data_IF_413758708784
#
_entry.id   IF_413758708784
#
_cell.length_a   1.000
_cell.length_b   1.000
_cell.length_c   1.000
_cell.angle_alpha   90.00
_cell.angle_beta   90.00
_cell.angle_gamma   90.00
#
_symmetry.space_group_name_H-M   'P 1'
#
loop_
_entity.id
_entity.type
_entity.pdbx_description
1 polymer ?
#
# COMPACT_ATOMS: atom_id res chain seq x y z
N UNK A 1 0.83 24.08 1.00
CA UNK A 1 1.61 22.64 1.48
C UNK A 1 2.40 22.89 2.79
N UNK A 2 3.34 24.43 2.72
CA UNK A 2 4.06 24.83 3.77
C UNK A 2 3.50 24.62 5.16
N UNK A 3 2.37 25.31 5.48
CA UNK A 3 1.78 25.17 6.74
C UNK A 3 1.74 23.34 7.26
N UNK A 4 1.26 22.29 6.51
CA UNK A 4 1.51 21.32 6.56
C UNK A 4 3.04 20.25 6.37
N UNK A 5 4.00 20.73 6.27
CA UNK A 5 5.08 20.63 6.54
C UNK A 5 5.94 20.21 7.89
N UNK A 6 4.80 20.06 8.79
CA UNK A 6 4.97 19.42 10.36
C UNK A 6 4.05 18.13 10.28
N UNK A 7 3.40 18.42 9.26
CA UNK A 7 2.87 16.18 9.62
C UNK A 7 3.88 15.30 9.28
N UNK A 8 3.42 14.65 10.43
CA UNK A 8 4.20 13.28 10.58
C UNK A 8 3.78 12.22 10.00
N UNK A 9 4.30 11.16 9.95
CA UNK A 9 3.77 9.70 9.92
C UNK A 9 2.57 9.33 10.99
N UNK A 10 2.76 9.97 12.30
CA UNK A 10 1.38 9.62 12.93
C UNK A 10 0.11 10.93 13.23
N UNK A 11 0.66 11.71 12.22
CA UNK A 11 -0.58 12.62 12.36
C UNK A 11 -1.04 12.10 10.67
N UNK A 12 -0.55 11.06 9.79
CA UNK A 12 -1.12 10.53 8.68
C UNK A 12 -2.37 9.90 9.19
N UNK A 13 -1.50 8.95 10.41
CA UNK A 13 -2.65 7.71 10.82
C UNK A 13 -3.48 8.15 11.44
N UNK A 14 -3.46 9.13 12.24
CA UNK A 14 -4.46 9.97 13.29
C UNK A 14 -5.26 10.51 12.43
N UNK A 15 -5.01 11.22 11.39
CA UNK A 15 -6.01 12.07 10.68
C UNK A 15 -6.94 11.54 9.40
N UNK A 16 -5.78 10.51 9.05
CA UNK A 16 -6.47 9.76 7.95
C UNK A 16 -7.32 8.56 8.60
N UNK A 17 -6.90 7.08 8.35
CA UNK A 17 -7.67 6.09 8.55
C UNK A 17 -7.74 5.69 9.97
N UNK A 18 -7.59 6.80 11.01
CA UNK A 18 -8.68 6.33 11.96
C UNK A 18 -9.82 7.39 11.93
N UNK A 19 -9.63 9.09 11.82
CA UNK A 19 -10.91 9.58 11.51
C UNK A 19 -11.63 9.11 10.54
N UNK A 20 -11.24 8.63 9.53
CA UNK A 20 -12.05 8.16 8.46
C UNK A 20 -12.81 6.79 9.31
N UNK A 21 -12.64 6.28 10.25
CA UNK A 21 -13.08 4.56 10.86
C UNK A 21 -13.97 5.43 11.73
N UNK A 22 -13.75 6.78 12.02
CA UNK A 22 -15.15 7.36 12.93
C UNK A 22 -16.20 8.01 12.62
N UNK A 23 -15.59 8.77 10.85
CA UNK A 23 -16.58 9.01 9.83
C UNK A 23 -17.65 7.96 9.31
N UNK A 24 -17.04 6.60 9.06
CA UNK A 24 -17.75 5.61 8.28
C UNK A 24 -18.72 5.32 9.55
N UNK A 25 -18.49 5.18 10.90
CA UNK A 25 -19.24 5.20 12.04
C UNK A 25 -20.37 5.80 12.22
N UNK A 26 -19.80 7.37 11.96
CA UNK A 26 -21.00 8.31 12.17
C UNK A 26 -21.97 8.36 10.63
N UNK A 27 -21.50 7.73 9.52
CA UNK A 27 -22.21 7.42 8.19
C UNK A 27 -22.99 6.18 8.49
N UNK A 28 -22.73 5.72 8.66
CA UNK A 28 -23.63 4.62 8.24
C UNK A 28 -24.01 3.52 9.96
N UNK A 29 -23.76 4.22 11.04
CA UNK A 29 -23.84 3.15 11.91
C UNK A 29 -23.02 2.13 12.46
N UNK A 30 -22.04 1.41 11.25
CA UNK A 30 -21.43 0.38 11.73
C UNK A 30 -20.30 1.06 11.85
N UNK A 31 -19.79 0.07 13.43
CA UNK A 31 -18.93 0.15 14.17
C UNK A 31 -17.36 -0.64 13.46
N UNK A 32 -17.63 -1.22 12.83
CA UNK A 32 -16.81 -2.56 12.28
C UNK A 32 -16.78 -2.38 10.77
N UNK A 33 -15.06 -2.42 10.58
CA UNK A 33 -15.04 -2.19 8.85
C UNK A 33 -13.60 -3.29 8.40
N UNK A 34 -14.01 -3.88 6.95
CA UNK A 34 -12.87 -4.12 5.70
C UNK A 34 -12.18 -2.82 5.75
N UNK A 35 -10.99 -3.48 5.75
CA UNK A 35 -9.58 -1.99 5.43
C UNK A 35 -8.80 -2.48 4.26
N UNK A 36 -8.48 -1.81 3.29
CA UNK A 36 -7.49 -2.06 1.81
C UNK A 36 -6.77 -0.68 2.19
N UNK A 37 -5.37 -1.54 2.20
CA UNK A 37 -3.86 -0.62 2.10
C UNK A 37 -3.31 -0.99 0.80
N UNK A 38 -2.82 0.05 -0.34
CA UNK A 38 -2.02 -0.28 -1.04
C UNK A 38 -0.56 0.29 -1.03
N UNK A 39 -0.09 0.31 -1.23
CA UNK A 39 2.00 0.55 -1.53
C UNK A 39 1.90 1.28 0.17
N UNK A 40 2.43 2.56 0.18
CA UNK A 40 2.70 2.92 1.42
C UNK A 40 1.31 3.42 2.41
N UNK A 41 0.42 3.17 1.98
CA UNK A 41 -1.07 2.77 2.49
C UNK A 41 -1.00 2.14 3.22
N UNK A 42 -0.61 0.60 2.58
CA UNK A 42 -0.52 -0.28 3.47
C UNK A 42 0.21 -0.35 4.50
N UNK A 43 1.58 -0.19 4.00
CA UNK A 43 2.34 0.16 5.39
C UNK A 43 1.74 0.96 6.68
N UNK A 44 1.36 2.17 6.13
CA UNK A 44 0.55 3.03 7.09
C UNK A 44 -0.63 2.07 7.86
N UNK A 45 -1.43 1.07 7.14
CA UNK A 45 -2.58 0.69 7.39
C UNK A 45 -2.04 -0.47 7.95
N UNK A 46 -1.43 -1.26 8.23
CA UNK A 46 -0.01 -1.71 9.22
C UNK A 46 0.29 -1.56 10.48
N UNK A 47 1.01 -0.25 10.46
CA UNK A 47 1.06 0.13 11.77
C UNK A 47 0.12 0.80 12.24
N UNK A 48 -1.28 1.15 11.39
CA UNK A 48 -2.39 2.02 12.30
C UNK A 48 -3.02 0.55 13.04
N UNK A 49 -3.24 -0.74 12.85
CA UNK A 49 -3.38 -2.30 13.04
C UNK A 49 -3.06 -2.56 14.41
N UNK A 50 -1.27 -2.27 14.26
CA UNK A 50 -0.39 -2.54 15.46
C UNK A 50 -0.71 -1.48 16.54
N UNK A 51 -0.74 -0.10 16.64
CA UNK A 51 -1.38 0.86 17.15
C UNK A 51 -2.69 0.38 17.74
N UNK A 52 -3.67 -0.03 16.85
CA UNK A 52 -4.72 -0.42 17.40
C UNK A 52 -5.05 -1.56 18.61
N UNK A 53 -3.99 -2.74 18.29
CA UNK A 53 -3.84 -3.83 19.12
C UNK A 53 -3.50 -3.26 20.75
N UNK A 54 -2.45 -2.22 20.39
CA UNK A 54 -1.84 -1.47 22.15
C UNK A 54 -3.24 -1.10 22.56
N UNK A 55 -3.83 -0.20 21.97
CA UNK A 55 -5.11 0.56 21.93
C UNK A 55 -6.41 -0.59 22.95
N UNK A 56 -6.48 -1.40 22.32
CA UNK A 56 -7.37 -2.68 22.08
C UNK A 56 -8.42 -2.48 21.20
N UNK A 57 -8.17 -1.21 20.10
CA UNK A 57 -9.45 -1.27 19.34
C UNK A 57 -9.60 -2.22 18.19
N UNK A 58 -10.58 -2.82 18.01
CA UNK A 58 -11.06 -3.93 17.36
C UNK A 58 -11.88 -3.95 16.50
N UNK A 59 -12.03 -2.28 15.68
CA UNK A 59 -13.10 -1.71 14.42
C UNK A 59 -12.51 -2.66 13.36
N UNK A 60 -11.85 -2.99 12.94
CA UNK A 60 -11.20 -3.53 11.82
C UNK A 60 -11.53 -5.06 12.00
N UNK A 61 -12.18 -5.49 11.13
CA UNK A 61 -12.25 -6.96 11.09
C UNK A 61 -11.94 -7.86 9.82
N UNK A 62 -11.22 -7.37 8.65
CA UNK A 62 -10.16 -7.94 7.41
C UNK A 62 -9.34 -6.55 7.02
N UNK A 63 -8.53 -6.60 7.16
CA UNK A 63 -7.22 -6.13 6.40
C UNK A 63 -6.58 -7.01 5.10
N UNK A 64 -6.71 -5.81 3.59
CA UNK A 64 -5.76 -6.67 2.52
C UNK A 64 -4.76 -5.32 2.40
N UNK A 65 -3.93 -5.93 1.86
CA UNK A 65 -2.44 -5.11 1.41
C UNK A 65 -2.04 -5.59 -0.19
N UNK A 66 -2.22 -4.32 -0.94
CA UNK A 66 -1.90 -4.91 -1.90
C UNK A 66 -0.47 -4.04 -2.16
N UNK A 67 0.88 -5.29 -2.52
CA UNK A 67 1.62 -4.91 -3.20
C UNK A 67 2.96 -3.94 -1.71
N UNK A 68 2.16 -4.12 -0.88
CA UNK A 68 2.97 -3.63 0.67
C UNK A 68 3.63 -3.89 1.31
N UNK A 69 4.81 -3.16 1.51
CA UNK A 69 6.15 -4.04 2.71
C UNK A 69 6.20 -3.40 3.88
N UNK A 70 6.02 -4.17 4.94
CA UNK A 70 6.55 -3.68 6.53
C UNK A 70 8.06 -4.28 6.86
N UNK A 71 8.28 -5.35 5.66
CA UNK A 71 9.64 -5.49 5.66
C UNK A 71 10.35 -5.34 4.73
N UNK A 72 11.61 -4.28 4.72
CA UNK A 72 12.19 -3.43 3.55
C UNK A 72 13.65 -4.11 4.06
N UNK A 73 14.32 -4.94 4.43
CA UNK A 73 15.72 -5.36 4.46
C UNK A 73 15.91 -6.12 2.67
N UNK A 74 14.68 -6.48 1.72
CA UNK A 74 14.89 -6.57 0.26
C UNK A 74 14.22 -5.51 -0.66
N UNK A 75 14.09 -4.28 -0.20
CA UNK A 75 13.08 -2.93 -0.78
C UNK A 75 13.13 -3.07 -2.20
N UNK A 76 14.13 -3.87 -2.66
CA UNK A 76 14.25 -3.71 -4.35
C UNK A 76 15.09 -2.46 -4.62
N UNK A 77 14.74 -1.98 -5.90
CA UNK A 77 15.85 -0.56 -6.49
C UNK A 77 16.24 0.36 -5.78
N UNK A 78 14.80 1.06 -5.09
CA UNK A 78 14.97 1.72 -4.22
C UNK A 78 16.12 1.66 -3.25
N UNK A 79 16.44 0.95 -2.66
CA UNK A 79 17.70 0.52 -1.84
C UNK A 79 18.88 1.33 -2.25
N UNK A 80 19.30 1.22 -3.46
CA UNK A 80 20.58 1.72 -4.35
C UNK A 80 20.43 3.17 -3.64
N UNK A 81 19.44 3.75 -3.13
CA UNK A 81 19.59 5.26 -3.67
C UNK A 81 18.69 6.03 -1.92
N UNK A 82 19.22 4.90 -1.05
CA UNK A 82 18.52 5.35 0.27
C UNK A 82 19.98 4.65 1.32
N UNK A 83 21.70 5.78 1.03
CA UNK A 83 22.37 5.59 1.75
C UNK A 83 22.66 7.19 2.69
N UNK A 84 23.41 7.44 3.87
CA UNK A 84 22.70 8.31 4.86
C UNK A 84 23.64 9.92 4.03
N UNK A 85 24.57 9.46 2.85
CA UNK A 85 24.56 11.33 2.37
C UNK A 85 23.83 11.46 1.68
N UNK A 86 22.69 10.45 1.17
CA UNK A 86 21.95 10.87 -0.22
C UNK A 86 20.85 11.15 0.69
N UNK A 87 20.51 10.54 2.06
CA UNK A 87 19.33 11.01 3.20
C UNK A 87 19.44 12.51 3.54
N UNK A 88 20.85 12.20 3.71
CA UNK A 88 21.19 14.24 4.61
C UNK A 88 20.94 15.00 3.62
N UNK A 89 21.41 14.82 2.34
CA UNK A 89 21.18 15.66 1.49
C UNK A 89 19.54 16.07 1.06
N UNK A 90 19.04 14.82 1.12
CA UNK A 90 17.53 14.93 0.71
C UNK A 90 16.87 15.64 1.87
N UNK A 91 17.02 15.34 2.96
CA UNK A 91 16.63 16.12 4.19
C UNK A 91 16.72 17.92 4.31
N UNK A 92 18.08 18.28 4.10
CA UNK A 92 18.37 19.80 4.01
C UNK A 92 17.98 20.60 3.02
N UNK A 93 17.23 19.32 2.06
CA UNK A 93 16.35 20.12 0.74
C UNK A 93 14.82 20.57 0.86
N UNK A 94 14.59 19.25 2.01
CA UNK A 94 13.30 19.21 2.25
C UNK A 94 13.00 20.18 3.55
N UNK A 95 14.06 20.09 4.19
CA UNK A 95 14.07 21.20 5.17
C UNK A 95 13.93 22.50 5.23
N UNK A 96 14.55 23.44 4.07
CA UNK A 96 14.16 24.18 3.69
C UNK A 96 13.37 24.78 2.62
N UNK A 97 12.52 23.52 2.56
CA UNK A 97 11.18 23.90 1.66
C UNK A 97 9.98 23.48 2.46
N UNK A 98 9.85 22.81 3.73
CA UNK A 98 9.13 22.14 4.23
C UNK A 98 8.47 20.82 3.71
N UNK A 99 9.12 20.12 2.46
CA UNK A 99 8.13 19.38 1.47
C UNK A 99 9.48 19.17 0.74
N UNK A 100 8.98 17.60 0.24
CA UNK A 100 9.87 17.49 -0.90
C UNK A 100 8.78 17.97 -2.22
N UNK A 101 9.10 18.25 -3.27
CA UNK A 101 8.77 18.80 -4.55
C UNK A 101 8.66 17.60 -5.37
N UNK A 102 6.79 17.74 -5.66
CA UNK A 102 6.74 16.35 -6.52
C UNK A 102 7.61 16.02 -7.87
N UNK A 103 7.89 17.02 -8.68
CA UNK A 103 8.86 16.40 -9.81
C UNK A 103 10.37 16.03 -9.24
N UNK A 104 10.88 16.12 -7.77
CA UNK A 104 12.13 15.38 -7.69
C UNK A 104 11.77 14.01 -7.05
N UNK A 105 10.25 13.85 -6.69
CA UNK A 105 9.71 12.22 -6.29
C UNK A 105 9.67 11.31 -7.50
N UNK A 106 9.02 11.90 -8.88
CA UNK A 106 8.87 11.73 -9.77
C UNK A 106 9.98 11.43 -10.02
N UNK A 107 11.04 11.76 -10.05
CA UNK A 107 12.43 11.44 -11.16
C UNK A 107 13.17 10.67 -10.50
N UNK A 108 12.96 10.08 -8.94
CA UNK A 108 13.56 9.16 -8.39
C UNK A 108 13.23 7.74 -8.78
N UNK A 109 10.99 7.99 -8.81
CA UNK A 109 10.47 6.96 -9.55
C UNK A 109 10.64 6.74 -10.59
N UNK A 110 11.03 7.78 -11.22
CA UNK A 110 11.17 7.46 -12.92
C UNK A 110 12.44 7.28 -12.98
N UNK A 111 13.56 7.06 -12.57
CA UNK A 111 14.76 6.32 -12.61
C UNK A 111 14.49 4.94 -12.40
N UNK A 112 13.66 4.51 -11.01
CA UNK A 112 13.50 3.22 -11.10
C UNK A 112 12.71 2.43 -11.81
N UNK A 113 11.54 3.02 -12.71
CA UNK A 113 10.88 2.42 -13.58
C UNK A 113 11.01 3.13 -14.88
N UNK A 114 12.54 3.52 -15.14
CA UNK A 114 13.09 3.64 -16.47
C UNK A 114 12.91 2.40 -17.59
N UNK A 115 13.70 1.08 -16.28
CA UNK A 115 13.06 -0.32 -17.08
C UNK A 115 11.48 -0.67 -17.47
N UNK A 116 10.90 0.02 -16.54
CA UNK A 116 9.33 -0.59 -16.79
C UNK A 116 8.84 0.48 -17.85
N UNK A 117 9.17 1.87 -17.75
CA UNK A 117 8.20 2.71 -18.75
C UNK A 117 9.21 2.57 -20.15
N UNK A 118 10.29 2.61 -20.18
CA UNK A 118 10.33 2.48 -21.61
C UNK A 118 11.22 1.57 -21.51
N UNK A 119 12.15 0.53 -21.45
CA UNK A 119 12.57 -1.10 -21.65
C UNK A 119 11.25 -1.93 -21.89
N UNK A 120 10.74 -2.04 -21.35
CA UNK A 120 9.36 -2.49 -21.19
C UNK A 120 8.58 -2.65 -22.25
N UNK A 121 8.33 -1.43 -22.81
CA UNK A 121 7.60 -0.56 -23.53
C UNK A 121 8.34 -0.91 -25.37
N UNK A 122 9.97 -0.66 -25.43
CA UNK A 122 10.70 -0.89 -26.48
C UNK A 122 10.66 -2.54 -26.62
N UNK A 123 10.71 -3.73 -25.87
CA UNK A 123 10.32 -4.84 -25.91
C UNK A 123 9.22 -5.43 -26.10
N UNK A 124 8.11 -4.96 -25.54
CA UNK A 124 6.38 -5.82 -25.79
C UNK A 124 6.01 -4.67 -27.06
N UNK A 125 6.18 -3.38 -27.61
CA UNK A 125 5.90 -2.63 -28.64
C UNK A 125 7.03 -2.30 -29.68
N UNK A 126 8.35 -2.51 -29.90
CA UNK A 126 9.09 -2.80 -30.71
C UNK A 126 9.88 -3.80 -31.53
N UNK A 127 10.06 -4.74 -30.44
CA UNK A 127 10.40 -5.96 -30.74
C UNK A 127 8.80 -7.39 -30.66
N UNK A 128 7.72 -7.32 -30.12
CA UNK A 128 6.94 -8.22 -30.22
C UNK A 128 6.00 -7.60 -30.40
N UNK A 129 6.01 -6.39 -31.09
CA UNK A 129 4.51 -5.89 -31.68
C UNK A 129 3.63 -6.02 -30.86
N UNK A 130 3.14 -5.45 -29.58
CA UNK A 130 2.15 -5.51 -28.15
C UNK A 130 1.81 -4.16 -28.72
N UNK A 131 0.42 -4.33 -27.99
CA UNK A 131 -0.53 -2.74 -27.73
C UNK A 131 0.04 -2.00 -26.91
N UNK A 132 0.34 -0.77 -26.96
CA UNK A 132 0.89 0.43 -26.10
C UNK A 132 0.47 0.40 -24.93
N UNK A 133 1.38 0.92 -24.23
CA UNK A 133 1.07 1.07 -22.62
C UNK A 133 -0.15 1.80 -22.59
N UNK A 134 -0.58 1.59 -21.12
CA UNK A 134 -2.44 2.41 -21.64
C UNK A 134 -2.17 3.63 -21.12
N UNK A 135 -2.75 4.82 -21.97
CA UNK A 135 -2.70 6.20 -21.26
C UNK A 135 -2.88 7.03 -20.09
N UNK A 136 -3.75 5.93 -19.55
CA UNK A 136 -4.29 6.55 -18.28
C UNK A 136 -3.76 5.97 -17.22
N UNK A 137 -2.70 5.18 -17.29
CA UNK A 137 -1.40 5.27 -16.10
C UNK A 137 -0.23 5.73 -16.05
N UNK A 138 -0.15 6.76 -17.12
CA UNK A 138 0.99 7.40 -17.95
C UNK A 138 0.60 8.84 -17.09
N UNK A 139 -1.11 8.91 -17.47
CA UNK A 139 -1.82 10.35 -16.60
C UNK A 139 -1.63 10.49 -15.26
N UNK A 140 -1.79 9.19 -15.12
CA UNK A 140 -1.76 8.99 -13.53
C UNK A 140 -0.16 8.82 -12.82
N UNK A 141 1.04 8.58 -13.16
CA UNK A 141 1.70 8.76 -12.98
C UNK A 141 2.68 9.98 -13.15
N UNK A 142 1.68 11.21 -13.91
CA UNK A 142 2.50 12.06 -14.22
C UNK A 142 1.82 12.64 -12.95
N UNK A 143 0.65 12.62 -12.37
CA UNK A 143 0.12 13.49 -11.26
C UNK A 143 0.53 13.27 -9.72
N UNK A 144 2.14 13.63 -9.93
CA UNK A 144 2.78 13.51 -8.74
C UNK A 144 1.83 14.33 -7.07
N UNK A 145 1.98 14.04 -6.53
CA UNK A 145 1.72 14.38 -4.94
C UNK A 145 3.42 15.31 -4.51
N UNK A 146 2.95 15.74 -3.41
CA UNK A 146 3.85 16.57 -2.43
C UNK A 146 3.69 15.36 -1.10
N UNK A 147 4.61 15.75 -0.56
CA UNK A 147 5.02 15.14 1.08
C UNK A 147 5.27 15.59 1.99
N UNK A 148 4.99 15.91 3.37
CA UNK A 148 5.63 16.53 4.06
C UNK A 148 7.03 16.37 4.51
N UNK A 149 8.00 16.78 4.44
CA UNK A 149 9.74 16.35 5.09
C UNK A 149 9.78 15.44 6.46
N UNK A 150 8.91 16.07 7.24
CA UNK A 150 8.62 14.53 8.11
C UNK A 150 8.61 13.33 8.18
N UNK A 151 7.03 13.26 7.34
CA UNK A 151 6.58 12.24 7.29
C UNK A 151 7.52 11.24 6.41
N UNK A 152 8.18 11.88 5.45
CA UNK A 152 9.17 11.80 4.46
C UNK A 152 10.35 11.06 4.54
N UNK A 153 10.94 11.81 5.85
CA UNK A 153 12.18 11.81 6.44
C UNK A 153 12.01 10.38 6.85
N UNK A 154 10.87 10.38 8.00
CA UNK A 154 10.48 9.24 9.05
C UNK A 154 10.48 8.19 8.26
N UNK A 155 9.67 7.94 7.32
CA UNK A 155 9.98 6.66 6.07
C UNK A 155 10.88 6.53 5.75
N UNK A 156 11.92 6.83 4.99
CA UNK A 156 13.15 6.70 4.67
C UNK A 156 13.81 6.04 5.66
N UNK A 157 14.00 6.82 6.68
CA UNK A 157 15.30 6.71 7.30
C UNK A 157 14.72 5.19 8.64
N UNK A 158 13.45 5.59 9.15
CA UNK A 158 13.30 4.52 9.95
C UNK A 158 13.17 3.26 8.99
N UNK A 159 12.23 2.96 8.13
CA UNK A 159 11.66 1.88 7.54
C UNK A 159 12.65 1.41 6.27
N UNK A 160 12.92 2.04 5.48
CA UNK A 160 13.99 1.55 4.12
C UNK A 160 15.76 1.54 4.34
N UNK A 161 15.89 2.04 5.78
CA UNK A 161 17.25 2.84 6.00
C UNK A 161 17.72 1.94 7.12
N UNK A 162 16.63 1.47 8.05
CA UNK A 162 16.88 0.85 9.69
C UNK A 162 16.04 -0.08 9.83
N UNK A 163 14.88 -0.24 8.85
CA UNK A 163 13.97 -1.49 8.68
C UNK A 163 13.72 -1.67 10.08
N UNK A 164 13.50 -0.41 11.12
CA UNK A 164 13.07 -0.98 12.05
C UNK A 164 11.02 -0.82 12.44
N UNK A 165 10.33 -0.87 11.39
CA UNK A 165 8.56 -1.67 11.22
C UNK A 165 8.98 -2.62 11.67
N UNK A 166 9.73 -3.76 11.01
CA UNK A 166 9.92 -5.25 11.22
C UNK A 166 10.20 -5.57 12.62
N UNK A 167 11.08 -4.86 13.50
CA UNK A 167 11.55 -4.76 14.56
C UNK A 167 10.10 -4.48 15.97
N UNK A 168 9.94 -5.53 16.82
CA UNK A 168 9.25 -5.00 18.00
C UNK A 168 9.51 -4.14 18.97
N UNK A 169 8.36 -2.83 18.35
CA UNK A 169 8.64 -2.08 19.43
C UNK A 169 9.86 -0.90 18.92
N UNK A 170 10.12 -1.27 17.27
CA UNK A 170 11.45 -0.54 16.59
C UNK A 170 10.67 0.99 16.24
N UNK A 171 9.53 0.99 16.15
CA UNK A 171 8.55 2.45 15.92
C UNK A 171 7.75 3.16 17.01
N UNK A 172 7.83 4.06 17.76
CA UNK A 172 6.90 4.32 18.54
C UNK A 172 5.90 5.37 17.44
N UNK A 173 4.43 5.09 18.19
CA UNK A 173 3.35 6.24 17.57
C UNK A 173 2.51 6.69 18.66
N UNK A 174 2.52 7.45 19.09
CA UNK A 174 1.36 9.00 19.90
C UNK A 174 2.35 7.95 21.43
N UNK A 175 3.43 8.02 21.51
CA UNK A 175 4.20 7.26 22.82
C UNK A 175 4.26 5.81 22.98
N UNK A 176 3.12 4.85 21.91
CA UNK A 176 3.22 3.79 22.11
C UNK A 176 3.74 3.00 21.14
N UNK A 177 4.76 2.03 21.30
CA UNK A 177 5.76 0.93 20.54
C UNK A 177 4.67 -0.04 20.17
N UNK A 178 5.17 0.18 18.63
CA UNK A 178 4.21 -0.81 18.18
C UNK A 178 5.29 -2.02 17.37
N UNK A 179 4.13 -3.34 17.72
CA UNK A 179 4.94 -4.87 17.00
C UNK A 179 4.01 -5.25 16.17
N UNK A 180 4.23 -5.46 14.78
CA UNK A 180 3.63 -6.01 13.86
C UNK A 180 3.42 -7.58 14.05
N UNK A 181 4.28 -8.25 14.91
CA UNK A 181 3.88 -9.74 15.26
C UNK A 181 2.26 -9.67 16.33
N UNK A 182 1.98 -8.51 16.84
CA UNK A 182 0.54 -8.27 17.61
C UNK A 182 -0.40 -8.67 16.64
N UNK A 183 -0.64 -7.77 15.12
CA UNK A 183 -1.59 -7.64 14.56
C UNK A 183 -2.50 -9.29 14.41
N UNK A 184 -3.53 -9.37 15.01
CA UNK A 184 -4.52 -10.61 14.55
C UNK A 184 -5.19 -10.59 13.80
N UNK A 185 -5.61 -9.73 13.06
CA UNK A 185 -6.50 -9.27 12.14
C UNK A 185 -6.48 -10.70 11.09
N UNK A 186 -7.21 -10.99 10.42
CA UNK A 186 -7.30 -11.77 9.05
C UNK A 186 -6.93 -11.00 8.30
N UNK A 187 -6.38 -11.56 7.04
CA UNK A 187 -5.38 -10.02 5.78
C UNK A 187 -5.29 -11.38 5.26
N UNK A 188 -5.37 -10.82 3.57
CA UNK A 188 -4.93 -11.15 2.42
C UNK A 188 -3.43 -9.95 2.46
N UNK A 189 -2.81 -10.77 1.80
CA UNK A 189 -1.59 -10.56 1.23
C UNK A 189 -1.79 -10.38 -0.28
N UNK A 190 -1.62 -9.39 -1.64
CA UNK A 190 -1.57 -9.53 -3.04
C UNK A 190 -0.38 -8.70 -3.69
N UNK A 191 0.50 -9.47 -3.67
CA UNK A 191 1.52 -9.23 -4.40
C UNK A 191 1.72 -9.24 -5.93
N UNK A 192 2.54 -8.52 -6.59
CA UNK A 192 2.74 -8.91 -7.98
C UNK A 192 4.29 -9.39 -8.19
N UNK A 193 3.90 -10.47 -9.00
CA UNK A 193 5.53 -11.62 -9.47
C UNK A 193 6.32 -10.54 -10.38
N UNK A 194 6.11 -9.80 -11.39
CA UNK A 194 7.51 -8.61 -11.93
C UNK A 194 7.74 -7.38 -11.41
N UNK A 195 6.77 -7.27 -9.57
CA UNK A 195 7.30 -6.19 -9.38
C UNK A 195 8.41 -5.89 -8.96
N UNK A 196 8.88 -5.32 -9.10
CA UNK A 196 10.12 -3.88 -9.44
C UNK A 196 10.24 -3.16 -8.04
N UNK A 197 9.24 -2.40 -7.66
CA UNK A 197 9.15 -1.39 -6.67
C UNK A 197 8.63 -2.19 -5.26
N UNK A 198 8.18 -2.83 -5.07
CA UNK A 198 7.98 -3.64 -3.98
C UNK A 198 7.71 -4.92 -4.18
N UNK A 199 9.42 -5.85 -4.28
CA UNK A 199 9.41 -7.10 -4.71
C UNK A 199 8.21 -8.29 -3.57
N UNK A 200 7.65 -9.45 -4.38
CA UNK A 200 6.74 -9.67 -3.64
C UNK A 200 7.69 -10.73 -3.13
N UNK A 201 8.64 -10.87 -2.74
CA UNK A 201 9.17 -11.87 -1.47
C UNK A 201 9.35 -10.97 -0.45
N UNK A 202 9.76 -9.64 -0.43
CA UNK A 202 9.59 -8.50 0.70
C UNK A 202 7.93 -8.26 1.59
N UNK A 203 7.19 -8.12 0.20
CA UNK A 203 5.88 -8.43 0.31
C UNK A 203 5.22 -9.98 1.68
N UNK A 204 5.96 -10.87 1.02
CA UNK A 204 5.70 -11.75 1.64
C UNK A 204 6.24 -11.91 2.91
N UNK A 205 7.19 -11.57 3.51
CA UNK A 205 7.98 -11.48 4.56
C UNK A 205 6.95 -10.93 5.42
N UNK A 206 5.56 -10.45 5.51
CA UNK A 206 5.02 -9.81 5.99
C UNK A 206 3.63 -11.90 6.55
N UNK A 207 3.54 -12.38 5.35
CA UNK A 207 2.98 -13.53 6.16
C UNK A 207 3.69 -14.24 7.75
N UNK A 208 5.35 -14.45 8.20
CA UNK A 208 5.81 -14.60 8.76
C UNK A 208 5.61 -13.84 9.96
N UNK A 209 5.22 -12.53 9.96
CA UNK A 209 5.22 -11.90 10.99
C UNK A 209 3.76 -11.39 11.59
N UNK A 210 2.62 -11.43 10.82
CA UNK A 210 1.29 -11.14 11.40
C UNK A 210 1.19 -12.74 12.19
N UNK A 211 0.25 -12.64 13.28
CA UNK A 211 -0.33 -13.56 14.06
C UNK A 211 -1.43 -14.25 13.57
N UNK A 212 -2.42 -13.12 13.26
CA UNK A 212 -3.43 -13.77 12.28
C UNK A 212 -3.88 -14.33 11.38
N UNK A 213 -4.97 -15.04 11.12
CA UNK A 213 -5.24 -15.92 9.73
C UNK A 213 -4.56 -15.01 8.45
N UNK A 214 -3.40 -15.58 7.50
CA UNK A 214 -3.34 -14.82 6.25
C UNK A 214 -3.38 -15.73 5.60
N UNK A 215 -3.85 -15.15 4.27
CA UNK A 215 -3.60 -15.43 2.66
C UNK A 215 -2.92 -14.69 2.16
N UNK A 216 -1.84 -15.35 0.88
CA UNK A 216 -1.03 -15.20 0.02
C UNK A 216 -1.75 -15.01 -1.31
N UNK A 217 -1.77 -14.16 -1.85
CA UNK A 217 -2.29 -14.45 -3.35
C UNK A 217 -0.71 -13.30 -4.66
N UNK A 218 -0.37 -14.05 -5.12
CA UNK A 218 0.78 -13.45 -5.92
C UNK A 218 -0.19 -13.60 -7.67
N UNK A 219 -0.11 -12.05 -7.95
CA UNK A 219 -0.78 -11.88 -9.13
C UNK A 219 0.65 -11.64 -9.85
N UNK A 220 0.00 -12.09 -11.50
CA UNK A 220 1.13 -11.85 -12.51
C UNK A 220 1.11 -10.25 -13.18
N UNK A 221 2.24 -10.26 -13.51
CA UNK A 221 2.50 -8.57 -14.24
C UNK A 221 3.31 -8.04 -12.84
N UNK A 222 3.47 -6.53 -13.07
CA UNK A 222 4.33 -5.84 -12.34
C UNK A 222 3.21 -4.96 -11.70
N UNK A 223 3.64 -4.21 -10.67
CA UNK A 223 3.08 -2.92 -9.87
C UNK A 223 1.66 -2.62 -10.02
N UNK A 224 1.19 -2.73 -10.95
CA UNK A 224 0.00 -1.85 -11.88
C UNK A 224 -0.95 -2.55 -12.20
N UNK A 225 -0.42 -2.90 -13.14
CA UNK A 225 -0.54 -3.79 -14.38
C UNK A 225 -1.29 -5.28 -13.56
N UNK A 226 -0.57 -6.02 -12.56
CA UNK A 226 -1.08 -6.85 -11.36
C UNK A 226 -2.20 -6.85 -10.36
N UNK A 227 -2.25 -4.98 -10.37
CA UNK A 227 -3.18 -4.69 -9.44
C UNK A 227 -3.98 -4.58 -9.83
N UNK A 228 -4.04 -3.43 -10.98
CA UNK A 228 -5.32 -3.18 -11.78
C UNK A 228 -5.90 -4.20 -13.06
N UNK A 229 -5.98 -4.93 -12.55
CA UNK A 229 -6.36 -6.49 -13.91
C UNK A 229 -8.29 -6.97 -13.20
N UNK A 230 -8.83 -6.14 -14.28
CA UNK A 230 -10.41 -6.30 -14.16
C UNK A 230 -10.45 -7.71 -14.35
N UNK A 231 -11.51 -8.39 -14.22
CA UNK A 231 -12.28 -10.28 -14.46
C UNK A 231 -12.46 -9.74 -16.32
N UNK A 232 -13.23 -9.00 -16.40
CA UNK A 232 -13.64 -9.01 -17.45
C UNK A 232 -12.95 -9.02 -18.96
N UNK A 233 -11.70 -8.34 -18.44
CA UNK A 233 -10.85 -8.59 -19.61
C UNK A 233 -9.99 -10.06 -19.59
N UNK A 234 -9.92 -10.98 -19.12
CA UNK A 234 -9.73 -11.97 -18.97
C UNK A 234 -8.11 -11.89 -19.26
N UNK A 235 -7.36 -11.62 -18.58
CA UNK A 235 -6.10 -11.63 -19.00
C UNK A 235 -5.11 -11.70 -17.50
N UNK A 236 -4.07 -12.26 -17.74
CA UNK A 236 -2.89 -12.98 -16.80
C UNK A 236 -3.26 -13.80 -15.96
N UNK A 237 -2.82 -14.29 -14.67
CA UNK A 237 -3.33 -15.69 -14.03
C UNK A 237 -2.29 -14.76 -12.61
N UNK A 238 -2.95 -15.74 -11.42
CA UNK A 238 -2.44 -15.65 -10.18
C UNK A 238 -1.80 -16.50 -9.89
N UNK A 239 -1.18 -16.94 -8.57
CA UNK A 239 -0.69 -18.09 -8.01
C UNK A 239 -1.89 -18.22 -6.37
N UNK A 240 -2.07 -19.18 -5.96
CA UNK A 240 -2.51 -19.08 -4.76
C UNK A 240 -1.68 -20.59 -4.15
N UNK A 241 -1.50 -20.69 -2.45
CA UNK A 241 -1.41 -21.87 -1.96
C UNK A 241 -1.87 -21.84 -0.52
N UNK A 242 -2.67 -22.85 -0.01
CA UNK A 242 -2.69 -22.92 1.55
C UNK A 242 -1.71 -23.05 2.65
N UNK A 243 -0.47 -23.07 2.10
CA UNK A 243 0.46 -22.94 3.60
C UNK A 243 1.39 -21.85 2.85
N UNK A 244 2.05 -21.68 4.43
CA UNK A 244 2.92 -20.29 4.04
C UNK A 244 4.02 -20.72 4.95
N UNK A 245 5.36 -21.54 4.38
CA UNK A 245 6.65 -21.94 4.23
C UNK A 245 7.20 -20.38 4.84
N UNK A 246 7.89 -20.44 5.85
CA UNK A 246 8.95 -19.27 5.39
C UNK A 246 9.66 -18.67 4.13
N UNK A 247 10.52 -19.78 3.51
CA UNK A 247 11.18 -19.40 2.16
C UNK A 247 9.73 -19.27 0.96
N UNK A 248 10.02 -18.04 0.44
CA UNK A 248 9.20 -17.43 -0.64
C UNK A 248 9.24 -18.09 -2.00
N UNK A 249 10.63 -18.75 -2.30
CA UNK A 249 10.16 -19.57 -3.39
C UNK A 249 9.99 -21.12 -2.96
N UNK A 250 9.63 -21.73 -1.76
CA UNK A 250 9.29 -22.84 -1.83
C UNK A 250 7.28 -22.69 -1.72
N UNK A 251 7.41 -21.51 -1.50
CA UNK A 251 5.63 -21.17 -0.91
C UNK A 251 5.16 -21.05 -2.96
N UNK A 252 5.82 -20.57 -3.76
CA UNK A 252 5.67 -20.20 -4.85
C UNK A 252 5.73 -21.79 -5.85
N UNK A 253 7.02 -22.39 -5.29
CA UNK A 253 6.90 -24.08 -6.08
C UNK A 253 5.73 -24.26 -5.78
N UNK A 254 5.22 -24.46 -4.51
CA UNK A 254 3.66 -25.28 -4.26
C UNK A 254 2.48 -24.30 -4.62
N UNK A 255 2.42 -23.42 -5.11
CA UNK A 255 1.41 -22.39 -5.53
C UNK A 255 0.67 -23.28 -7.23
N UNK A 256 -0.42 -23.18 -7.02
CA UNK A 256 -1.05 -23.40 -8.37
C UNK A 256 -1.75 -21.89 -9.09
N UNK A 257 -1.30 -22.80 -10.12
CA UNK A 257 -1.69 -20.78 -11.01
C UNK A 257 -3.06 -21.28 -11.62
N UNK A 258 -4.20 -19.75 -11.23
CA UNK A 258 -5.44 -20.10 -11.59
C UNK A 258 -5.16 -18.62 -12.96
N UNK A 259 -6.21 -19.34 -14.25
CA UNK A 259 -6.37 -17.91 -14.92
C UNK A 259 -7.12 -16.85 -14.63
N UNK A 260 -6.76 -15.73 -15.24
CA UNK A 260 -7.40 -14.51 -15.31
C UNK A 260 -7.24 -13.99 -13.93
N UNK A 261 -7.95 -12.68 -13.32
CA UNK A 261 -8.04 -11.88 -12.58
C UNK A 261 -8.11 -12.08 -10.98
N UNK A 262 -7.05 -11.89 -9.78
CA UNK A 262 -7.14 -12.85 -8.53
C UNK A 262 -8.63 -11.74 -7.98
N UNK A 263 -9.34 -10.49 -8.32
CA UNK A 263 -10.22 -9.82 -8.21
C UNK A 263 -11.41 -11.11 -7.65
N UNK A 264 -12.11 -11.73 -7.92
CA UNK A 264 -13.15 -12.80 -7.73
C UNK A 264 -12.71 -14.04 -6.49
N UNK A 265 -11.34 -14.08 -6.42
CA UNK A 265 -10.40 -14.70 -5.54
C UNK A 265 -10.76 -13.70 -4.20
N UNK A 266 -10.43 -12.83 -4.23
CA UNK A 266 -10.37 -11.45 -3.13
C UNK A 266 -11.94 -11.23 -2.51
N UNK A 267 -12.67 -11.30 -4.08
CA UNK A 267 -14.46 -10.80 -3.09
C UNK A 267 -15.06 -11.88 -2.39
N UNK A 268 -14.25 -13.49 -2.62
CA UNK A 268 -15.17 -14.54 -2.35
C UNK A 268 -14.02 -14.49 -0.89
N UNK A 269 -12.79 -14.44 -0.52
CA UNK A 269 -12.20 -14.01 0.90
C UNK A 269 -13.19 -12.87 1.31
N UNK A 270 -13.29 -12.11 0.57
CA UNK A 270 -14.04 -10.82 1.66
C UNK A 270 -15.27 -10.85 2.30
N UNK A 271 -16.02 -11.51 1.41
CA UNK A 271 -17.27 -12.14 1.28
C UNK A 271 -17.32 -12.72 2.99
N UNK A 272 -16.31 -13.71 3.43
CA UNK A 272 -16.78 -13.85 4.79
C UNK A 272 -16.23 -13.11 6.00
N UNK A 273 -16.04 -12.16 5.73
CA UNK A 273 -16.06 -10.79 6.74
C UNK A 273 -17.19 -9.72 6.77
N UNK A 274 -17.88 -9.89 5.92
CA UNK A 274 -18.69 -8.74 5.26
C UNK A 274 -20.49 -8.58 5.96
N UNK A 275 -20.03 -9.40 6.87
CA UNK A 275 -21.65 -9.38 7.85
C UNK A 275 -22.55 -9.42 7.40
N UNK A 276 -23.07 -9.65 6.40
CA UNK A 276 -23.98 -10.27 5.01
C UNK A 276 -24.40 -8.71 4.25
N UNK A 277 -25.99 -9.00 3.94
CA UNK A 277 -26.34 -8.01 2.64
C UNK A 277 -27.06 -6.69 3.62
N UNK A 278 -27.17 -5.54 3.24
CA UNK A 278 -28.34 -4.57 4.11
C UNK A 278 -28.81 -3.99 2.40
N UNK A 279 -30.06 -3.19 2.20
CA UNK A 279 -30.44 -1.80 1.95
C UNK A 279 -28.80 -1.40 1.44
N UNK A 280 -29.19 -0.50 -0.20
CA UNK A 280 -27.92 0.07 -0.33
C UNK A 280 -28.26 1.13 0.57
N UNK A 281 -27.12 1.88 0.91
CA UNK A 281 -26.92 3.27 2.24
C UNK A 281 -27.35 4.57 0.76
N UNK A 282 -27.89 5.76 1.38
CA UNK A 282 -27.80 7.05 0.57
C UNK A 282 -26.86 7.67 1.20
N UNK A 283 -25.45 8.52 0.11
CA UNK A 283 -24.94 9.56 1.39
C UNK A 283 -25.85 10.90 1.45
N UNK A 284 -25.04 10.88 2.97
CA UNK A 284 -25.78 11.88 3.68
C UNK A 284 -27.61 11.82 4.94
N UNK A 285 -27.61 10.35 4.52
CA UNK A 285 -28.79 9.99 5.52
C UNK A 285 -28.70 9.84 7.12
N UNK A 286 -27.13 9.41 7.58
CA UNK A 286 -26.39 9.52 8.63
C UNK A 286 -26.43 10.60 9.15
N UNK A 287 -25.00 10.53 10.16
CA UNK A 287 -24.74 12.23 10.32
C UNK A 287 -23.88 13.12 9.60
N UNK A 288 -23.38 12.16 9.32
CA UNK A 288 -22.66 13.29 7.82
C UNK A 288 -23.30 14.25 6.65
N UNK A 289 -23.11 15.19 6.16
CA UNK A 289 -24.29 15.80 5.74
C UNK A 289 -22.93 15.30 4.12
N UNK A 290 -23.47 15.27 3.11
CA UNK A 290 -22.90 15.52 2.01
C UNK A 290 -22.23 16.98 1.20
N UNK A 291 -20.95 16.75 1.34
CA UNK A 291 -20.00 18.23 1.24
C UNK A 291 -19.99 19.06 -0.25
N UNK A 292 -19.81 17.25 -1.64
CA UNK A 292 -20.34 17.61 -2.94
C UNK A 292 -19.91 16.58 -3.50
N UNK A 293 -19.72 16.27 -4.70
CA UNK A 293 -19.97 15.02 -5.51
C UNK A 293 -18.58 14.63 -5.86
N UNK A 294 -18.24 13.62 -5.86
CA UNK A 294 -17.18 12.46 -6.17
C UNK A 294 -16.70 13.56 -7.20
N UNK A 295 -15.03 13.65 -7.97
CA UNK A 295 -14.12 13.08 -7.19
C UNK A 295 -13.30 13.99 -5.81
N UNK A 296 -14.21 15.08 -5.68
CA UNK A 296 -13.85 15.52 -4.85
C UNK A 296 -13.30 17.05 -5.09
N UNK A 297 -12.42 17.76 -4.06
CA UNK A 297 -11.24 19.22 -4.72
C UNK A 297 -9.67 18.61 -4.23
N UNK A 298 -10.04 17.60 -3.30
CA UNK A 298 -8.19 17.39 -3.10
C UNK A 298 -7.15 16.42 -3.89
N UNK A 299 -7.85 15.75 -4.48
CA UNK A 299 -7.63 15.29 -6.17
C UNK A 299 -7.44 15.82 -7.05
N UNK A 300 -7.95 17.29 -6.96
CA UNK A 300 -7.70 17.95 -8.34
C UNK A 300 -6.54 18.77 -7.83
N UNK A 301 -5.76 19.32 -6.83
CA UNK A 301 -4.66 19.86 -6.68
C UNK A 301 -3.78 19.62 -7.29
N UNK A 302 -2.64 20.37 -7.88
CA UNK A 302 -1.78 20.18 -9.02
C UNK A 302 -0.03 20.59 -7.83
N UNK A 303 0.48 19.73 -7.61
CA UNK A 303 1.94 20.11 -7.02
C UNK A 303 2.73 20.81 -8.34
#
# INVERSE_FOLDING_TARGET
DEPLAAKTFTDYMLEGPLDALNAIEQATGEREANVIGYCLGGTLLASTLAYMTVRRDNRIKSATYFVTMVDFAEAGELSVFIDEEQLSALEERMNAKGYLEGRDMATTFNMLRANDLIWSFVVNNYLLGKDPFPFDLLYWNSDSTRMPARMHSFYLRHMYQQNLLVQPGGITIVGEPIDMARIKTPTMIVSAREDHIAPWKSTYAATQLYQGPVEFVLAASGHIAGMVNPPARNKYSYWTNGNLPAAPDAWFKQATERAGSWWPHWSAWLAQHAGGKVPARVPGDGQLKVLRDAPGEYVKVKS
#
